data_IF_702021072399
#
_entry.id   IF_702021072399
#
_cell.length_a   1.000
_cell.length_b   1.000
_cell.length_c   1.000
_cell.angle_alpha   90.00
_cell.angle_beta   90.00
_cell.angle_gamma   90.00
#
_symmetry.space_group_name_H-M   'P 1'
#
loop_
_entity.id
_entity.type
_entity.pdbx_description
1 polymer ?
#
# COMPACT_ATOMS: atom_id res chain seq x y z
N UNK A 1 6.08 -5.48 -18.70
CA UNK A 1 6.95 -4.37 -19.85
C UNK A 1 6.35 -4.69 -21.01
N UNK A 2 5.69 -2.94 -21.03
CA UNK A 2 4.87 -2.44 -22.33
C UNK A 2 3.76 -1.81 -22.92
N UNK A 3 3.09 -1.76 -21.82
CA UNK A 3 1.96 -1.11 -21.97
C UNK A 3 2.25 0.67 -21.64
N UNK A 4 2.07 1.25 -23.29
CA UNK A 4 2.55 2.68 -23.25
C UNK A 4 0.80 3.63 -22.87
N UNK A 5 0.51 3.65 -21.75
CA UNK A 5 -0.77 4.56 -21.83
C UNK A 5 -1.86 3.77 -20.72
N UNK A 6 -2.77 4.17 -20.38
CA UNK A 6 -3.60 4.03 -19.07
C UNK A 6 -4.22 1.78 -19.35
N UNK A 7 -4.29 1.61 -18.55
CA UNK A 7 -4.38 0.25 -18.66
C UNK A 7 -5.72 -0.23 -17.67
N UNK A 8 -6.30 -0.87 -17.94
CA UNK A 8 -7.51 -1.58 -17.17
C UNK A 8 -7.28 -2.37 -16.78
N UNK A 9 -7.35 -2.57 -15.41
CA UNK A 9 -6.93 -3.53 -14.31
C UNK A 9 -8.23 -4.10 -13.92
N UNK A 10 -8.52 -5.60 -14.01
CA UNK A 10 -9.44 -6.48 -13.48
C UNK A 10 -9.13 -7.48 -12.87
N UNK A 11 -9.98 -7.47 -11.78
CA UNK A 11 -9.49 -8.54 -10.69
C UNK A 11 -10.40 -8.02 -8.87
N UNK A 12 -9.50 -8.92 -7.97
CA UNK A 12 -9.95 -8.33 -6.40
C UNK A 12 -8.82 -7.70 -6.04
N UNK A 13 -9.21 -6.09 -6.01
CA UNK A 13 -8.18 -5.57 -5.63
C UNK A 13 -8.31 -4.52 -4.55
N UNK A 14 -8.06 -4.05 -3.14
CA UNK A 14 -8.26 -3.20 -2.91
C UNK A 14 -7.18 -1.82 -2.49
N UNK A 15 -7.95 -0.97 -4.17
CA UNK A 15 -6.73 0.19 -4.72
C UNK A 15 -7.22 1.52 -4.36
N UNK A 16 -6.47 2.62 -4.03
CA UNK A 16 -6.72 4.13 -3.42
C UNK A 16 -5.82 4.43 -4.96
N UNK A 17 -6.50 6.15 -5.27
CA UNK A 17 -6.39 6.23 -6.90
C UNK A 17 -4.70 7.10 -5.90
N UNK A 18 -4.13 7.29 -6.71
CA UNK A 18 -2.71 7.66 -6.56
C UNK A 18 -1.56 6.74 -5.98
N UNK A 19 -2.16 5.42 -5.21
CA UNK A 19 -0.77 4.07 -5.33
C UNK A 19 -0.62 3.73 -5.93
N UNK A 20 0.65 2.76 -6.48
CA UNK A 20 1.54 2.53 -7.29
C UNK A 20 1.46 0.74 -6.99
N UNK A 21 1.45 -0.17 -7.84
CA UNK A 21 1.88 -1.68 -7.39
C UNK A 21 2.26 -2.11 -8.96
N UNK A 22 2.81 -3.27 -8.29
CA UNK A 22 3.20 -4.95 -9.39
C UNK A 22 2.13 -5.21 -9.12
N UNK A 23 2.17 -5.75 -10.46
CA UNK A 23 0.96 -6.85 -10.60
C UNK A 23 0.98 -7.62 -11.90
N UNK A 24 1.07 -9.06 -11.00
CA UNK A 24 1.14 -10.38 -11.94
C UNK A 24 -0.25 -10.88 -12.56
N UNK A 25 -0.74 -11.29 -13.74
CA UNK A 25 -1.57 -12.18 -14.41
C UNK A 25 -1.37 -11.97 -16.15
N UNK A 26 -2.69 -11.92 -16.49
CA UNK A 26 -2.37 -12.14 -18.12
C UNK A 26 -3.48 -10.81 -18.59
N UNK A 27 -3.07 -10.77 -20.16
CA UNK A 27 -4.19 -10.08 -20.93
C UNK A 27 -5.38 -10.61 -21.45
N UNK A 28 -6.85 -10.06 -21.13
CA UNK A 28 -8.07 -10.54 -21.78
C UNK A 28 -8.47 -9.70 -22.33
N UNK A 29 -9.01 -10.46 -23.52
CA UNK A 29 -10.05 -9.69 -24.38
C UNK A 29 -11.48 -9.79 -23.78
N UNK A 30 -12.18 -8.58 -23.55
CA UNK A 30 -13.88 -8.38 -23.03
C UNK A 30 -14.48 -7.74 -24.31
N UNK A 31 -15.50 -8.50 -24.49
CA UNK A 31 -16.21 -8.28 -25.82
C UNK A 31 -16.86 -7.01 -26.12
N UNK A 32 -17.12 -6.49 -24.71
CA UNK A 32 -17.42 -5.10 -24.80
C UNK A 32 -16.07 -4.18 -24.59
N UNK A 33 -15.45 -3.80 -23.72
CA UNK A 33 -14.12 -3.30 -22.90
C UNK A 33 -12.93 -3.15 -23.60
N UNK A 34 -12.58 -4.17 -24.42
CA UNK A 34 -11.34 -4.68 -25.49
C UNK A 34 -10.73 -5.37 -24.01
N UNK A 35 -9.50 -5.17 -24.68
CA UNK A 35 -8.24 -5.36 -23.78
C UNK A 35 -7.94 -5.39 -22.36
N UNK A 36 -7.88 -5.96 -21.73
CA UNK A 36 -8.31 -5.69 -19.99
C UNK A 36 -6.54 -6.48 -19.59
N UNK A 37 -6.16 -6.36 -18.51
CA UNK A 37 -5.04 -7.07 -17.70
C UNK A 37 -5.90 -7.67 -16.14
N UNK A 38 -5.96 -9.25 -16.71
CA UNK A 38 -6.75 -9.81 -15.62
C UNK A 38 -5.26 -9.99 -14.04
N UNK A 39 -5.40 -9.43 -13.34
CA UNK A 39 -4.69 -9.90 -11.94
C UNK A 39 -4.87 -10.62 -11.07
N UNK A 40 -4.00 -11.63 -10.94
CA UNK A 40 -4.07 -12.74 -10.37
C UNK A 40 -3.24 -12.57 -9.23
N UNK A 41 -2.13 -11.44 -8.81
CA UNK A 41 -1.48 -11.04 -7.55
C UNK A 41 -1.09 -9.54 -7.86
N UNK A 42 -1.26 -8.70 -6.71
CA UNK A 42 -0.61 -7.44 -7.37
C UNK A 42 0.23 -7.45 -5.71
N UNK A 43 1.25 -6.46 -5.59
CA UNK A 43 1.45 -5.63 -4.54
C UNK A 43 1.78 -4.76 -4.41
N UNK A 44 1.03 -3.79 -3.13
CA UNK A 44 1.44 -2.17 -3.43
C UNK A 44 2.60 -2.15 -3.62
N UNK A 45 2.98 -1.12 -4.00
CA UNK A 45 4.61 -0.43 -4.50
C UNK A 45 4.41 1.04 -4.01
N UNK A 46 5.76 2.05 -3.42
CA UNK A 46 5.51 3.13 -3.35
C UNK A 46 5.58 3.85 -5.11
N UNK A 47 4.92 5.05 -4.59
CA UNK A 47 4.88 5.56 -6.22
C UNK A 47 6.30 6.33 -6.69
N UNK A 48 6.57 6.49 -7.95
CA UNK A 48 7.86 6.70 -8.31
C UNK A 48 8.43 8.08 -8.96
N UNK A 49 7.03 8.77 -9.13
CA UNK A 49 6.94 10.23 -9.70
C UNK A 49 6.39 11.43 -8.67
N UNK A 50 7.17 12.35 -8.74
CA UNK A 50 6.22 13.49 -8.14
C UNK A 50 4.89 13.58 -7.52
N UNK A 51 4.50 13.52 -8.85
CA UNK A 51 2.66 13.69 -9.11
C UNK A 51 2.00 12.38 -8.33
N UNK A 52 2.80 11.22 -8.50
CA UNK A 52 2.10 9.90 -7.94
C UNK A 52 2.51 10.17 -6.60
N UNK A 53 3.61 10.40 -5.60
CA UNK A 53 3.79 10.44 -4.84
C UNK A 53 2.54 11.98 -3.64
N UNK A 54 2.54 12.85 -4.73
CA UNK A 54 1.83 14.00 -4.03
C UNK A 54 0.10 13.50 -3.95
N UNK A 55 0.00 12.32 -4.90
CA UNK A 55 -1.42 11.88 -4.96
C UNK A 55 -2.00 11.06 -4.04
N UNK A 56 -0.77 10.35 -3.65
CA UNK A 56 -0.58 9.19 -2.90
C UNK A 56 -0.92 9.96 -1.22
N UNK A 57 0.22 10.73 -0.90
CA UNK A 57 -0.53 11.58 0.26
C UNK A 57 -1.35 12.34 0.36
N UNK A 58 -2.07 12.56 -0.91
CA UNK A 58 -3.05 13.13 -0.87
C UNK A 58 -4.21 12.15 -0.25
N UNK A 59 -4.44 11.21 -0.58
CA UNK A 59 -5.49 10.66 -0.66
C UNK A 59 -6.24 10.41 0.71
N UNK A 60 -6.13 10.80 1.55
CA UNK A 60 -6.33 9.91 3.04
C UNK A 60 -5.68 9.09 3.52
N UNK A 61 -4.59 8.51 2.78
CA UNK A 61 -4.04 7.16 3.72
C UNK A 61 -3.19 7.74 4.67
N UNK A 62 -3.10 8.49 5.34
CA UNK A 62 -2.15 8.91 6.27
C UNK A 62 -2.93 10.31 6.26
N UNK A 63 -2.88 9.92 7.99
CA UNK A 63 -3.67 10.51 9.03
C UNK A 63 -2.65 12.09 9.02
N UNK A 64 -3.36 13.01 9.17
CA UNK A 64 -2.50 14.70 9.28
C UNK A 64 -2.18 15.09 8.14
N UNK A 65 -2.54 14.18 6.82
CA UNK A 65 -2.21 14.59 5.56
C UNK A 65 -3.11 15.04 4.78
N UNK A 66 -3.87 15.97 4.21
CA UNK A 66 -4.79 16.34 3.67
C UNK A 66 -4.24 16.63 2.03
N UNK A 67 -5.05 16.76 0.65
CA UNK A 67 -4.72 17.34 -0.72
C UNK A 67 -3.59 17.84 -0.45
N UNK A 68 -4.09 19.52 0.33
CA UNK A 68 -3.27 21.37 -0.19
C UNK A 68 -1.90 20.53 1.22
N UNK A 69 -1.80 19.78 2.04
CA UNK A 69 -0.38 19.64 2.97
C UNK A 69 0.45 18.59 1.99
N UNK A 70 0.07 17.81 1.51
CA UNK A 70 0.70 16.53 0.54
C UNK A 70 1.62 17.55 -0.64
N UNK A 71 0.64 18.62 -1.46
CA UNK A 71 1.37 19.43 -2.35
C UNK A 71 2.51 20.52 -1.45
N UNK A 72 2.41 20.69 0.04
CA UNK A 72 3.36 21.70 0.38
C UNK A 72 4.27 20.71 0.59
N UNK A 73 4.25 19.34 0.96
CA UNK A 73 5.51 18.55 1.60
C UNK A 73 5.96 18.27 0.23
N UNK A 74 5.56 18.16 -0.98
CA UNK A 74 5.99 17.67 -2.29
C UNK A 74 6.51 19.00 -2.70
N UNK A 75 5.95 19.98 -2.95
CA UNK A 75 7.02 21.37 -3.07
C UNK A 75 8.31 21.43 -2.20
N UNK A 76 8.06 21.08 -1.25
CA UNK A 76 9.52 21.26 -0.50
C UNK A 76 10.62 20.26 -0.60
N UNK A 77 10.19 18.81 -0.96
CA UNK A 77 11.17 17.75 -0.90
C UNK A 77 10.44 16.97 -2.12
N UNK A 78 9.99 17.01 -2.84
CA UNK A 78 9.90 16.67 -3.98
C UNK A 78 9.97 15.01 -3.65
N UNK A 79 10.84 14.39 -5.33
CA UNK A 79 10.79 13.05 -4.61
C UNK A 79 11.50 12.52 -3.30
N UNK A 80 12.02 13.03 -2.66
CA UNK A 80 12.38 12.78 -1.33
C UNK A 80 11.33 12.38 -0.33
N UNK A 81 9.77 13.27 -0.58
CA UNK A 81 8.91 12.94 0.22
C UNK A 81 8.79 11.94 1.10
N UNK A 82 9.00 11.00 0.76
CA UNK A 82 8.37 9.95 1.29
C UNK A 82 9.79 9.40 1.77
N UNK A 83 10.47 9.47 1.97
CA UNK A 83 12.19 9.28 2.56
C UNK A 83 12.00 9.95 3.86
N UNK A 84 11.95 11.35 3.76
CA UNK A 84 11.48 12.39 4.78
C UNK A 84 10.56 11.85 5.23
N UNK A 85 9.58 11.71 5.56
CA UNK A 85 8.53 11.15 6.67
C UNK A 85 9.03 9.59 6.86
N UNK A 86 9.44 8.73 6.29
CA UNK A 86 10.03 7.59 6.80
C UNK A 86 11.50 7.66 7.84
N UNK A 87 12.20 8.55 7.28
CA UNK A 87 13.51 8.41 8.03
C UNK A 87 13.82 9.81 8.63
N UNK A 88 13.25 10.82 8.27
CA UNK A 88 13.31 11.69 8.89
C UNK A 88 12.53 12.99 9.30
N UNK A 89 11.54 12.45 10.29
CA UNK A 89 10.03 13.16 10.02
C UNK A 89 10.00 14.60 10.74
N UNK A 90 10.83 14.76 11.43
CA UNK A 90 11.48 16.10 11.81
C UNK A 90 11.70 17.72 11.05
N UNK A 91 12.16 16.70 9.83
CA UNK A 91 12.30 17.92 8.65
C UNK A 91 10.50 18.48 8.18
N UNK A 92 9.61 17.49 8.82
CA UNK A 92 8.63 18.22 8.13
C UNK A 92 7.86 19.23 8.67
N UNK A 93 8.98 19.78 9.91
CA UNK A 93 8.54 20.91 10.29
C UNK A 93 9.20 21.87 9.89
N UNK A 94 9.65 21.72 8.38
CA UNK A 94 9.64 23.27 7.82
C UNK A 94 8.63 23.45 6.95
N UNK A 95 7.88 22.34 6.78
CA UNK A 95 6.43 22.75 6.06
C UNK A 95 5.62 23.75 6.84
N UNK A 96 5.20 24.54 6.31
CA UNK A 96 4.60 25.57 6.56
C UNK A 96 2.90 24.93 6.80
N UNK A 97 2.79 25.01 8.06
CA UNK A 97 0.99 24.41 8.78
C UNK A 97 1.35 23.23 9.69
N UNK A 98 2.45 22.46 9.32
CA UNK A 98 2.97 21.07 10.24
C UNK A 98 3.70 21.41 11.77
N UNK A 99 3.04 21.29 13.16
CA UNK A 99 3.20 21.91 13.62
C UNK A 99 3.82 20.28 14.41
N UNK A 100 4.35 20.21 15.36
CA UNK A 100 5.03 19.04 16.33
C UNK A 100 4.19 18.26 16.52
N UNK A 101 3.14 18.09 17.02
CA UNK A 101 1.59 17.70 17.40
C UNK A 101 1.06 16.88 15.63
N UNK A 102 1.34 17.62 14.76
CA UNK A 102 0.64 16.83 13.15
C UNK A 102 1.83 16.06 13.20
N UNK A 103 3.52 16.74 12.79
CA UNK A 103 4.38 15.54 12.52
C UNK A 103 4.44 14.54 13.14
N UNK A 104 3.68 14.55 14.66
CA UNK A 104 4.05 12.95 15.22
C UNK A 104 2.66 12.16 14.85
N UNK A 105 1.70 12.53 14.65
CA UNK A 105 0.58 11.94 14.13
C UNK A 105 1.02 11.66 12.82
N UNK A 106 1.72 12.07 11.81
CA UNK A 106 1.81 11.78 10.32
C UNK A 106 2.81 10.79 10.50
N UNK A 107 4.21 10.87 11.18
CA UNK A 107 5.26 9.82 11.08
C UNK A 107 4.30 8.36 11.91
N UNK A 108 3.30 8.43 13.16
CA UNK A 108 2.48 7.28 13.65
C UNK A 108 1.73 6.61 12.66
N UNK A 109 1.32 7.11 11.88
CA UNK A 109 -0.02 6.93 10.69
C UNK A 109 0.55 6.08 9.61
N UNK A 110 2.10 7.14 9.14
CA UNK A 110 3.63 6.74 8.00
C UNK A 110 3.81 5.11 8.90
N UNK A 111 4.31 4.97 9.99
CA UNK A 111 4.57 3.85 10.39
C UNK A 111 3.50 2.37 10.20
N UNK A 112 2.06 2.81 10.43
CA UNK A 112 0.90 1.72 10.42
C UNK A 112 1.17 1.49 9.25
N UNK A 113 0.82 2.35 8.31
CA UNK A 113 1.14 1.48 6.52
C UNK A 113 2.22 1.30 6.29
N UNK A 114 3.57 1.28 6.85
CA UNK A 114 4.69 0.94 6.50
C UNK A 114 4.62 -0.75 6.69
N UNK A 115 3.79 -0.80 8.03
CA UNK A 115 3.72 -2.12 8.67
C UNK A 115 2.68 -2.48 7.89
N UNK A 116 1.67 -2.56 7.39
CA UNK A 116 0.43 -3.07 7.00
C UNK A 116 1.53 -3.40 5.50
N UNK A 117 1.83 -2.68 5.25
CA UNK A 117 2.76 -3.09 3.43
C UNK A 117 3.72 -4.24 3.89
N UNK A 118 4.30 -4.48 4.31
CA UNK A 118 5.22 -5.33 4.97
C UNK A 118 4.74 -6.63 5.32
N UNK A 119 3.89 -6.65 6.23
CA UNK A 119 2.62 -7.94 6.32
C UNK A 119 2.27 -8.30 4.88
N UNK A 120 1.70 -7.47 3.91
CA UNK A 120 0.41 -7.66 2.86
C UNK A 120 1.99 -8.56 2.13
N UNK A 121 3.15 -8.01 1.61
CA UNK A 121 4.36 -8.13 0.93
C UNK A 121 4.77 -10.00 1.67
N UNK A 122 5.02 -9.44 2.76
CA UNK A 122 5.32 -11.08 2.81
C UNK A 122 4.47 -12.46 3.11
N UNK A 123 2.92 -12.05 2.98
CA UNK A 123 1.98 -12.90 3.20
C UNK A 123 1.75 -13.38 1.55
N UNK A 124 1.64 -12.19 0.66
CA UNK A 124 1.99 -12.88 -0.20
C UNK A 124 2.98 -13.72 -1.18
N UNK A 125 4.25 -12.76 -0.86
CA UNK A 125 5.49 -14.21 -1.16
C UNK A 125 4.95 -15.19 -0.86
N UNK A 126 4.60 -15.73 0.02
CA UNK A 126 3.87 -17.14 0.05
C UNK A 126 2.70 -17.80 0.09
N UNK A 127 1.83 -17.05 -1.22
CA UNK A 127 0.99 -17.55 -1.59
C UNK A 127 -0.65 -17.33 -1.11
N UNK A 128 -0.31 -16.05 0.30
CA UNK A 128 -1.67 -16.05 0.79
C UNK A 128 -2.07 -14.83 -0.01
N UNK A 129 -3.53 -15.23 -0.81
CA UNK A 129 -4.32 -13.99 -1.23
C UNK A 129 -4.70 -12.30 -0.45
N UNK A 130 -4.69 -11.56 -1.47
CA UNK A 130 -4.67 -10.48 -0.85
C UNK A 130 -5.73 -9.93 0.41
N UNK A 131 -6.98 -10.42 -0.02
CA UNK A 131 -8.29 -10.60 0.63
C UNK A 131 -7.95 -11.08 1.91
N UNK A 132 -7.12 -12.64 2.27
CA UNK A 132 -6.74 -13.33 3.15
C UNK A 132 -6.08 -12.63 4.07
N UNK A 133 -4.67 -12.10 3.39
CA UNK A 133 -3.57 -11.37 4.17
C UNK A 133 -3.90 -9.97 4.56
N UNK A 134 -5.35 -8.68 4.09
CA UNK A 134 -6.01 -7.93 4.85
C UNK A 134 -6.89 -8.22 6.29
N UNK A 135 -7.57 -9.65 6.14
CA UNK A 135 -7.97 -10.35 7.05
C UNK A 135 -7.02 -10.75 8.29
N UNK A 136 -5.77 -11.16 8.14
CA UNK A 136 -4.49 -11.93 8.60
C UNK A 136 -4.35 -10.36 9.27
N UNK A 137 -4.25 -9.42 8.77
CA UNK A 137 -3.56 -8.10 9.41
C UNK A 137 -4.51 -7.54 10.62
N UNK A 138 -5.67 -7.38 10.00
CA UNK A 138 -6.68 -7.12 10.85
C UNK A 138 -6.88 -7.82 12.44
N UNK A 139 -6.72 -9.13 11.90
CA UNK A 139 -6.85 -10.25 13.21
C UNK A 139 -5.70 -9.98 14.32
N UNK A 140 -4.32 -9.85 13.62
CA UNK A 140 -3.14 -10.07 14.11
C UNK A 140 -2.07 -9.07 14.34
N UNK A 141 -2.56 -7.94 13.70
CA UNK A 141 -1.87 -6.60 13.46
C UNK A 141 -0.16 -6.74 13.05
N UNK A 142 0.44 -6.11 13.91
CA UNK A 142 1.98 -6.68 13.91
C UNK A 142 2.68 -8.04 13.97
N UNK A 143 2.17 -8.45 14.55
CA UNK A 143 2.25 -9.53 14.79
C UNK A 143 1.74 -10.74 14.01
N UNK A 144 1.45 -10.34 12.43
CA UNK A 144 0.83 -11.22 12.26
C UNK A 144 1.94 -12.29 11.18
N UNK A 145 3.02 -11.66 10.97
CA UNK A 145 4.36 -12.31 10.54
C UNK A 145 4.77 -13.38 11.45
N UNK A 146 5.52 -13.01 12.47
CA UNK A 146 5.46 -13.69 13.66
C UNK A 146 4.43 -15.13 13.80
N UNK A 147 3.09 -15.29 13.63
CA UNK A 147 2.63 -15.48 13.85
C UNK A 147 2.42 -16.95 12.82
N UNK A 148 2.53 -16.24 11.48
CA UNK A 148 2.50 -16.74 10.32
C UNK A 148 3.50 -17.94 10.40
N UNK A 149 4.93 -17.77 10.82
CA UNK A 149 6.35 -18.39 11.06
C UNK A 149 5.73 -19.17 12.19
N UNK A 150 5.48 -18.80 13.33
CA UNK A 150 5.40 -20.20 14.40
C UNK A 150 3.86 -20.87 13.69
N UNK A 151 3.54 -20.52 13.39
CA UNK A 151 2.33 -21.61 13.33
C UNK A 151 1.15 -21.40 12.34
N UNK A 152 1.90 -21.58 11.08
CA UNK A 152 0.49 -21.26 10.01
C UNK A 152 -0.42 -21.83 9.61
N UNK A 153 -0.46 -22.85 10.90
CA UNK A 153 -1.99 -23.61 10.71
C UNK A 153 -2.89 -23.05 11.66
N UNK A 154 -2.30 -21.98 12.66
CA UNK A 154 -3.36 -21.16 13.45
C UNK A 154 -4.46 -20.19 12.63
N UNK A 155 -4.23 -20.15 11.38
CA UNK A 155 -4.69 -19.02 10.39
C UNK A 155 -5.92 -19.45 9.95
N UNK A 156 -5.51 -20.94 9.60
CA UNK A 156 -7.10 -22.05 9.21
C UNK A 156 -7.97 -22.12 9.99
N UNK A 157 -7.66 -22.01 11.56
CA UNK A 157 -8.49 -22.01 12.38
C UNK A 157 -9.39 -20.87 13.15
N UNK A 158 -8.46 -19.73 12.84
CA UNK A 158 -8.77 -18.69 13.59
C UNK A 158 -9.39 -17.82 12.32
N UNK A 159 -9.61 -17.86 10.92
CA UNK A 159 -9.81 -17.12 9.70
C UNK A 159 -10.54 -18.26 8.46
N UNK A 160 -11.83 -18.38 8.68
CA UNK A 160 -12.68 -18.84 7.81
C UNK A 160 -11.96 -18.36 6.28
N UNK A 161 -12.07 -19.60 5.94
CA UNK A 161 -11.74 -19.83 4.03
C UNK A 161 -10.17 -19.27 3.63
N UNK A 162 -9.08 -19.30 4.72
CA UNK A 162 -7.79 -19.86 4.49
C UNK A 162 -7.75 -21.20 4.40
N UNK A 163 -7.53 -21.78 3.06
CA UNK A 163 -6.93 -23.28 3.47
C UNK A 163 -5.82 -23.03 2.62
N UNK A 164 -4.29 -23.58 3.61
CA UNK A 164 -2.93 -23.34 3.19
C UNK A 164 -3.21 -24.88 2.14
N UNK A 165 -2.98 -24.85 0.51
CA UNK A 165 -3.07 -26.16 -0.18
C UNK A 165 -1.03 -26.06 0.10
N UNK A 166 -0.68 -27.20 0.64
CA UNK A 166 0.44 -28.04 0.33
C UNK A 166 1.05 -27.88 -0.88
#
# INVERSE_FOLDING_TARGET
>A
EGAKGPVTLVGSMTLRAGESLEAEGEWVEHPKFGRQFKVERYVPAYPATVEGIERYLGSGLITGIGPVMAERIVERFGAESLEVIDQQPRRLLQVAGLGRKRVKMIAEAWKQQRQLRDVMVFLQSHGVGTAHAVRIYQRYGDEAINTVRQDPYSLERDIRGIGFQT
#
